data_IF_874771360712
#
_entry.id   IF_874771360712
#
_cell.length_a   1.000
_cell.length_b   1.000
_cell.length_c   1.000
_cell.angle_alpha   90.00
_cell.angle_beta   90.00
_cell.angle_gamma   90.00
#
_symmetry.space_group_name_H-M   'P 1'
#
loop_
_entity.id
_entity.type
_entity.pdbx_description
1 polymer ?
#
# COMPACT_ATOMS: atom_id res chain seq x y z
N UNK A 1 9.79 10.79 -18.99
CA UNK A 1 10.68 9.12 -18.52
C UNK A 1 11.92 9.58 -17.72
N UNK A 2 12.37 9.13 -16.83
CA UNK A 2 13.87 9.13 -16.10
C UNK A 2 14.83 8.52 -17.29
N UNK A 3 15.68 8.94 -17.72
CA UNK A 3 16.75 8.64 -18.79
C UNK A 3 17.01 7.03 -18.28
N UNK A 4 16.93 6.47 -17.12
CA UNK A 4 17.77 5.53 -16.30
C UNK A 4 16.86 4.51 -16.78
N UNK A 5 16.05 4.71 -17.10
CA UNK A 5 14.90 3.22 -17.36
C UNK A 5 14.92 3.07 -18.71
N UNK A 6 15.62 3.94 -19.96
CA UNK A 6 15.89 3.59 -20.75
C UNK A 6 16.60 1.88 -21.49
N UNK A 7 16.09 0.87 -21.88
CA UNK A 7 16.13 0.12 -21.78
C UNK A 7 17.60 -0.04 -22.59
N UNK A 8 18.93 -0.25 -22.15
CA UNK A 8 20.25 -1.21 -22.87
C UNK A 8 20.06 -1.64 -24.12
N UNK A 9 21.46 -1.71 -25.08
CA UNK A 9 21.16 -1.84 -26.50
C UNK A 9 21.35 -3.18 -26.42
N UNK A 10 21.69 -4.35 -25.46
CA UNK A 10 21.03 -5.70 -25.56
C UNK A 10 19.76 -5.90 -25.02
N UNK A 11 18.91 -5.05 -24.58
CA UNK A 11 17.90 -5.10 -24.26
C UNK A 11 16.45 -4.53 -25.29
N UNK A 12 17.24 -4.04 -25.62
CA UNK A 12 16.18 -3.65 -27.40
C UNK A 12 15.62 -4.45 -27.98
N UNK A 13 15.16 -5.86 -27.72
CA UNK A 13 14.97 -6.83 -28.49
C UNK A 13 13.48 -7.07 -27.94
N UNK A 14 13.51 -6.70 -26.41
CA UNK A 14 12.26 -6.42 -25.79
C UNK A 14 11.10 -8.00 -25.44
N UNK A 15 10.41 -7.89 -24.88
CA UNK A 15 9.64 -9.11 -24.60
C UNK A 15 8.27 -8.83 -25.45
N UNK A 16 7.51 -9.84 -26.10
CA UNK A 16 6.46 -10.08 -26.68
C UNK A 16 5.45 -9.65 -25.90
N UNK A 17 4.47 -8.73 -25.89
CA UNK A 17 3.28 -8.30 -25.33
C UNK A 17 2.80 -9.37 -24.12
N UNK A 18 2.32 -10.12 -25.19
CA UNK A 18 2.10 -11.12 -24.13
C UNK A 18 2.44 -12.00 -23.44
N UNK A 19 3.82 -11.79 -23.56
CA UNK A 19 4.70 -12.55 -22.05
C UNK A 19 4.81 -11.49 -20.99
N UNK A 20 4.53 -10.39 -21.73
CA UNK A 20 4.71 -9.12 -20.10
C UNK A 20 3.77 -9.16 -19.23
N UNK A 21 2.50 -9.10 -20.16
CA UNK A 21 1.23 -9.65 -19.73
C UNK A 21 1.24 -10.52 -18.35
N UNK A 22 1.70 -11.39 -19.10
CA UNK A 22 1.26 -12.89 -18.38
C UNK A 22 2.19 -12.65 -17.22
N UNK A 23 3.40 -12.21 -17.35
CA UNK A 23 4.60 -11.77 -16.19
C UNK A 23 3.61 -10.96 -15.31
N UNK A 24 3.32 -10.18 -15.40
CA UNK A 24 2.27 -8.95 -14.87
C UNK A 24 1.28 -9.71 -14.15
N UNK A 25 0.43 -11.12 -14.71
CA UNK A 25 -0.60 -11.26 -14.25
C UNK A 25 0.03 -12.72 -12.97
N UNK A 26 1.24 -13.59 -13.38
CA UNK A 26 2.13 -13.79 -12.43
C UNK A 26 2.16 -13.47 -11.03
N UNK A 27 3.44 -12.31 -11.12
CA UNK A 27 4.01 -11.49 -10.23
C UNK A 27 2.06 -11.06 -9.39
N UNK A 28 1.28 -10.36 -10.10
CA UNK A 28 0.14 -9.91 -9.32
C UNK A 28 -0.28 -11.00 -8.26
N UNK A 29 -0.89 -12.57 -8.95
CA UNK A 29 -1.40 -13.88 -8.27
C UNK A 29 -0.46 -14.21 -7.58
N UNK A 30 0.78 -14.13 -7.87
CA UNK A 30 1.56 -15.04 -6.52
C UNK A 30 1.51 -13.77 -5.09
N UNK A 31 1.58 -12.89 -5.64
CA UNK A 31 1.94 -11.84 -4.36
C UNK A 31 0.29 -12.01 -3.81
N UNK A 32 -0.89 -11.72 -4.31
CA UNK A 32 -2.06 -11.77 -3.39
C UNK A 32 -2.76 -13.50 -3.38
N UNK A 33 -1.94 -14.26 -3.63
CA UNK A 33 -2.50 -16.37 -3.51
C UNK A 33 -1.23 -16.11 -2.29
N UNK A 34 -0.41 -15.65 -2.44
CA UNK A 34 0.29 -16.18 -1.37
C UNK A 34 -0.28 -15.40 0.20
N UNK A 35 -0.89 -14.83 0.52
CA UNK A 35 -1.75 -14.48 1.15
C UNK A 35 -2.70 -15.33 1.99
N UNK A 36 -3.30 -15.72 0.64
CA UNK A 36 -4.79 -16.85 0.71
C UNK A 36 -3.92 -18.24 1.41
N UNK A 37 -3.07 -18.69 0.42
CA UNK A 37 -2.29 -20.17 1.12
C UNK A 37 -1.65 -19.70 2.34
N UNK A 38 -1.39 -18.91 2.74
CA UNK A 38 -0.89 -18.62 3.97
C UNK A 38 -1.36 -19.12 5.09
N UNK A 39 -2.45 -18.76 5.27
CA UNK A 39 -3.78 -19.37 5.85
C UNK A 39 -4.20 -20.62 5.72
N UNK A 40 -4.45 -20.99 4.87
CA UNK A 40 -4.78 -22.19 4.64
C UNK A 40 -3.94 -23.47 4.88
N UNK A 41 -2.60 -23.49 4.31
CA UNK A 41 -1.65 -24.73 4.98
C UNK A 41 -1.14 -24.94 6.04
N UNK A 42 -1.78 -23.43 7.10
CA UNK A 42 -1.16 -23.37 7.99
C UNK A 42 -2.02 -23.19 9.59
N UNK A 43 -3.47 -22.73 9.06
CA UNK A 43 -4.66 -22.77 9.55
C UNK A 43 -5.34 -23.81 10.50
N UNK A 44 -4.75 -25.39 10.05
CA UNK A 44 -5.07 -26.71 10.38
C UNK A 44 -4.84 -26.63 11.59
N UNK A 45 -3.68 -26.21 12.15
CA UNK A 45 -3.64 -26.67 13.72
C UNK A 45 -4.28 -26.48 15.06
N UNK A 46 -5.17 -26.90 15.45
CA UNK A 46 -5.83 -27.33 16.68
C UNK A 46 -6.84 -26.05 17.30
N UNK A 47 -8.41 -27.09 17.59
CA UNK A 47 -8.99 -26.38 18.59
C UNK A 47 -10.39 -27.35 18.54
N UNK A 48 -10.19 -28.30 19.62
CA UNK A 48 -11.86 -29.32 19.69
C UNK A 48 -12.85 -28.78 20.18
N UNK A 49 -13.86 -28.77 19.42
CA UNK A 49 -14.99 -27.94 19.44
C UNK A 49 -16.00 -28.08 20.76
N UNK A 50 -14.92 -28.49 21.99
CA UNK A 50 -15.63 -29.14 23.36
C UNK A 50 -15.75 -28.32 24.59
N UNK A 51 -14.86 -26.61 23.95
CA UNK A 51 -15.09 -25.92 25.58
C UNK A 51 -14.86 -24.20 25.10
N UNK A 52 -16.09 -23.90 24.48
CA UNK A 52 -16.36 -22.68 24.27
C UNK A 52 -17.59 -21.71 25.08
N UNK A 53 -17.44 -20.92 26.32
CA UNK A 53 -18.95 -20.96 27.08
C UNK A 53 -19.44 -19.77 25.98
N UNK A 54 -20.69 -19.65 25.82
CA UNK A 54 -21.95 -18.57 25.11
C UNK A 54 -21.02 -17.17 25.74
N UNK A 55 -21.50 -15.96 24.63
CA UNK A 55 -21.00 -15.10 24.82
C UNK A 55 -22.07 -14.52 24.80
N UNK A 56 -22.36 -13.42 26.48
CA UNK A 56 -23.35 -12.84 26.77
C UNK A 56 -23.59 -11.75 25.71
N UNK A 57 -24.69 -11.10 25.50
CA UNK A 57 -25.09 -10.12 24.98
C UNK A 57 -24.67 -8.73 24.90
N UNK A 58 -23.73 -8.46 24.35
CA UNK A 58 -23.23 -7.04 24.60
C UNK A 58 -23.42 -5.56 23.38
N UNK A 59 -24.12 -4.80 24.10
CA UNK A 59 -24.62 -3.13 23.59
C UNK A 59 -23.89 -3.18 22.51
N UNK A 60 -24.18 -2.72 21.10
CA UNK A 60 -23.51 -1.67 20.01
C UNK A 60 -23.67 -0.36 20.42
N UNK A 61 -22.81 0.27 21.07
CA UNK A 61 -22.24 1.81 20.74
C UNK A 61 -22.01 1.70 19.23
N UNK A 62 -22.28 2.78 18.62
CA UNK A 62 -22.63 3.10 17.47
C UNK A 62 -20.82 4.41 17.57
N UNK A 63 -19.88 4.11 17.93
CA UNK A 63 -18.63 4.92 17.78
C UNK A 63 -18.62 5.30 16.09
N UNK A 64 -17.93 6.42 16.03
CA UNK A 64 -17.97 7.09 14.44
C UNK A 64 -17.23 6.28 14.10
N UNK A 65 -17.11 6.02 12.88
CA UNK A 65 -16.10 4.69 12.04
C UNK A 65 -14.90 5.81 11.91
N UNK A 66 -13.66 4.73 12.45
CA UNK A 66 -12.32 4.86 12.12
C UNK A 66 -11.64 6.05 10.73
N UNK A 67 -10.79 6.63 10.88
CA UNK A 67 -10.42 7.05 9.41
C UNK A 67 -9.97 5.78 8.61
N UNK A 68 -10.75 5.95 7.38
CA UNK A 68 -10.47 4.84 6.58
C UNK A 68 -8.98 4.82 5.62
N UNK A 69 -7.85 4.45 6.71
CA UNK A 69 -6.81 3.79 6.17
C UNK A 69 -6.89 2.96 4.78
N UNK A 70 -5.50 3.21 4.02
CA UNK A 70 -5.33 1.86 2.93
C UNK A 70 -4.96 1.13 3.49
N UNK A 71 -4.78 0.70 4.78
CA UNK A 71 -4.90 -0.73 5.68
C UNK A 71 -6.25 -0.70 5.97
N UNK A 72 -6.85 -2.02 5.43
CA UNK A 72 -8.09 -2.61 5.87
C UNK A 72 -8.14 -2.83 7.39
N UNK A 73 -8.30 -2.65 8.02
CA UNK A 73 -8.78 -2.66 9.17
C UNK A 73 -10.00 -3.02 9.64
N UNK A 74 -10.30 -4.84 9.81
CA UNK A 74 -11.39 -5.55 9.78
C UNK A 74 -11.95 -5.50 11.03
N UNK A 75 -12.86 -4.13 10.95
CA UNK A 75 -13.82 -4.23 11.95
C UNK A 75 -13.49 -2.72 13.14
N UNK A 76 -14.70 -2.30 12.73
CA UNK A 76 -15.01 -1.91 14.05
C UNK A 76 -15.05 -2.72 15.29
N UNK A 77 -14.46 -1.48 16.33
CA UNK A 77 -13.85 -2.45 17.61
C UNK A 77 -14.59 -3.50 18.61
N UNK A 78 -14.39 -4.35 18.03
CA UNK A 78 -14.74 -5.95 18.94
C UNK A 78 -13.24 -5.89 19.67
N UNK A 79 -12.94 -5.42 20.60
CA UNK A 79 -11.61 -6.02 21.70
C UNK A 79 -12.40 -7.08 22.42
N UNK A 80 -12.01 -8.59 22.03
CA UNK A 80 -12.36 -9.41 22.68
C UNK A 80 -11.14 -9.45 23.97
N UNK A 81 -12.04 -9.62 25.34
CA UNK A 81 -11.16 -8.89 26.46
C UNK A 81 -9.75 -10.29 26.23
N UNK A 82 -9.62 -11.45 25.32
CA UNK A 82 -8.22 -12.45 25.51
C UNK A 82 -7.50 -12.16 23.95
N UNK A 83 -7.85 -10.76 22.99
CA UNK A 83 -6.82 -10.30 22.24
C UNK A 83 -7.67 -11.31 20.74
N UNK A 84 -7.15 -10.70 19.89
CA UNK A 84 -7.72 -11.17 18.62
C UNK A 84 -7.78 -13.14 18.20
N UNK A 85 -8.90 -13.29 17.76
CA UNK A 85 -8.96 -14.78 17.46
C UNK A 85 -7.99 -15.32 16.51
N UNK A 86 -8.05 -16.72 17.15
CA UNK A 86 -6.79 -17.52 16.39
C UNK A 86 -7.60 -17.59 15.01
N UNK A 87 -6.89 -16.91 13.86
CA UNK A 87 -7.27 -17.30 12.16
C UNK A 87 -7.54 -15.68 12.12
N UNK A 88 -8.18 -15.23 12.71
CA UNK A 88 -7.73 -13.63 12.58
C UNK A 88 -6.81 -13.19 11.63
N UNK A 89 -7.34 -12.45 11.06
CA UNK A 89 -6.08 -11.23 10.08
C UNK A 89 -4.88 -10.44 10.99
N UNK A 90 -5.42 -10.12 12.31
CA UNK A 90 -4.63 -9.35 13.41
C UNK A 90 -4.13 -10.47 13.90
N UNK A 91 -4.44 -11.49 14.46
CA UNK A 91 -3.51 -12.42 14.79
C UNK A 91 -2.46 -12.07 14.43
N UNK A 92 -1.02 -12.45 15.45
CA UNK A 92 0.13 -12.06 15.57
C UNK A 92 0.72 -13.78 14.72
N UNK A 93 0.37 -14.52 14.58
CA UNK A 93 1.00 -15.72 14.30
C UNK A 93 0.22 -15.32 12.49
N UNK A 94 -0.71 -15.03 12.18
CA UNK A 94 -1.08 -14.43 10.92
C UNK A 94 -0.75 -13.36 10.32
N UNK A 95 -0.33 -12.35 10.81
CA UNK A 95 0.79 -11.58 10.58
C UNK A 95 2.27 -11.86 10.00
N UNK A 96 2.66 -12.54 11.01
CA UNK A 96 4.31 -13.42 10.55
C UNK A 96 3.84 -13.93 9.48
N UNK A 97 3.45 -14.82 9.41
CA UNK A 97 3.22 -16.03 8.22
C UNK A 97 2.52 -15.38 6.86
N UNK A 98 1.64 -14.28 7.10
CA UNK A 98 1.30 -13.41 5.66
C UNK A 98 2.83 -12.70 5.33
N UNK A 99 3.11 -11.49 6.17
CA UNK A 99 4.62 -10.61 6.00
C UNK A 99 5.84 -12.07 5.12
N UNK A 100 5.64 -13.48 5.86
CA UNK A 100 7.05 -14.18 5.32
C UNK A 100 6.11 -14.57 3.68
N UNK A 101 5.48 -15.00 3.67
CA UNK A 101 5.07 -15.34 2.40
C UNK A 101 4.44 -13.99 1.67
N UNK A 102 4.28 -12.95 1.80
CA UNK A 102 4.42 -12.20 0.73
C UNK A 102 6.00 -11.51 0.54
N UNK A 103 6.89 -11.85 1.33
CA UNK A 103 8.78 -11.54 0.84
C UNK A 103 8.80 -12.35 -0.03
N UNK A 104 8.88 -13.61 0.47
CA UNK A 104 9.03 -14.68 -0.48
C UNK A 104 8.45 -14.79 -1.72
N UNK A 105 6.87 -14.22 -1.75
CA UNK A 105 6.75 -13.49 -3.23
C UNK A 105 7.38 -12.89 -4.14
N UNK A 106 7.44 -11.87 -2.90
CA UNK A 106 8.21 -10.81 -3.77
C UNK A 106 9.66 -11.20 -4.02
N UNK A 107 10.34 -11.80 -3.46
CA UNK A 107 11.96 -11.96 -3.35
C UNK A 107 11.48 -13.42 -5.29
N UNK A 108 10.69 -14.12 -4.88
CA UNK A 108 10.60 -14.89 -6.72
C UNK A 108 10.23 -13.87 -7.56
N UNK A 109 9.22 -12.86 -7.58
CA UNK A 109 9.04 -11.74 -8.62
C UNK A 109 10.35 -11.12 -9.34
N UNK A 110 11.34 -10.68 -8.22
CA UNK A 110 12.32 -10.01 -8.49
C UNK A 110 13.23 -10.38 -9.09
N UNK A 111 13.13 -12.64 -8.45
CA UNK A 111 14.18 -13.35 -9.80
C UNK A 111 13.82 -13.39 -10.35
N UNK A 112 12.28 -13.28 -11.00
CA UNK A 112 11.77 -13.53 -12.41
C UNK A 112 12.25 -12.22 -12.97
N UNK A 113 11.87 -11.15 -13.07
CA UNK A 113 12.46 -10.13 -13.41
C UNK A 113 13.91 -10.27 -13.96
N UNK A 114 14.85 -10.84 -12.60
CA UNK A 114 16.26 -10.75 -13.23
C UNK A 114 16.59 -11.86 -14.11
N UNK A 115 15.78 -13.26 -14.16
CA UNK A 115 15.96 -14.26 -15.45
C UNK A 115 15.40 -13.67 -16.32
N UNK A 116 14.52 -12.92 -16.59
CA UNK A 116 14.27 -12.11 -17.50
C UNK A 116 15.15 -11.10 -18.88
N UNK A 117 15.68 -11.08 -17.72
CA UNK A 117 17.18 -9.53 -18.36
C UNK A 117 18.15 -10.31 -18.49
N UNK A 118 18.12 -11.46 -17.85
CA UNK A 118 19.65 -12.21 -18.15
C UNK A 118 19.49 -12.99 -19.21
N UNK A 119 18.28 -13.64 -19.96
CA UNK A 119 17.80 -14.16 -20.96
C UNK A 119 17.70 -13.43 -22.39
N UNK A 120 17.44 -12.00 -21.62
CA UNK A 120 16.95 -11.29 -23.34
C UNK A 120 18.37 -10.73 -23.40
N UNK A 121 19.21 -10.63 -22.46
CA UNK A 121 20.17 -9.41 -23.04
C UNK A 121 21.58 -10.11 -23.02
N UNK A 122 20.98 -11.72 -23.08
CA UNK A 122 22.32 -12.56 -23.16
C UNK A 122 23.24 -12.60 -22.37
N UNK A 123 22.70 -11.93 -20.96
CA UNK A 123 24.45 -11.60 -19.77
C UNK A 123 24.43 -12.86 -19.32
N UNK A 124 26.12 -12.78 -18.48
CA UNK A 124 26.20 -13.93 -17.82
C UNK A 124 25.04 -13.22 -16.50
N UNK A 125 24.85 -14.53 -15.12
CA UNK A 125 24.61 -13.75 -14.11
C UNK A 125 25.01 -12.44 -13.39
N UNK A 126 26.26 -12.32 -13.62
CA UNK A 126 27.22 -11.47 -12.50
C UNK A 126 26.62 -9.84 -13.77
N UNK A 127 26.95 -9.78 -14.66
CA UNK A 127 25.97 -8.61 -15.75
C UNK A 127 24.65 -8.27 -15.62
N UNK A 128 24.11 -9.21 -15.30
CA UNK A 128 22.13 -9.09 -15.55
C UNK A 128 22.47 -8.27 -14.26
N UNK A 129 22.86 -8.22 -13.01
CA UNK A 129 22.44 -7.15 -11.86
C UNK A 129 22.13 -6.42 -12.16
N UNK A 130 23.19 -5.34 -12.23
CA UNK A 130 22.92 -3.84 -12.77
C UNK A 130 21.89 -3.05 -14.02
N UNK A 131 21.69 -4.05 -15.01
CA UNK A 131 20.27 -3.57 -15.74
C UNK A 131 18.86 -3.90 -14.70
N UNK A 132 19.60 -5.10 -14.31
CA UNK A 132 17.98 -5.60 -13.55
C UNK A 132 17.69 -4.66 -12.38
N UNK A 133 18.60 -3.91 -11.67
CA UNK A 133 18.38 -3.16 -10.56
C UNK A 133 18.06 -1.49 -10.89
N UNK A 134 18.82 -1.59 -12.48
CA UNK A 134 18.15 0.19 -12.93
C UNK A 134 16.64 -0.38 -13.52
N UNK A 135 15.71 -1.67 -13.78
CA UNK A 135 14.78 -1.51 -14.44
C UNK A 135 13.78 -2.28 -12.96
N UNK A 136 14.53 -2.39 -11.37
CA UNK A 136 13.77 -2.35 -10.66
C UNK A 136 13.47 -1.49 -9.63
N UNK A 137 14.35 0.35 -10.11
CA UNK A 137 14.22 1.25 -9.70
C UNK A 137 14.92 1.24 -8.44
N UNK A 138 15.66 0.14 -8.07
CA UNK A 138 16.92 0.44 -6.86
C UNK A 138 18.15 1.30 -7.17
N UNK A 139 18.42 2.37 -6.95
CA UNK A 139 19.99 3.20 -7.20
C UNK A 139 21.00 1.54 -6.83
N UNK A 140 21.88 1.55 -7.59
CA UNK A 140 23.46 0.86 -7.41
C UNK A 140 24.06 1.66 -7.04
N UNK A 141 24.09 2.20 -6.22
CA UNK A 141 24.70 3.33 -5.41
C UNK A 141 24.30 4.22 -4.04
N UNK A 142 25.18 4.90 -3.61
CA UNK A 142 24.60 5.44 -2.02
C UNK A 142 24.18 6.67 -2.55
N UNK A 143 23.44 7.18 -2.70
CA UNK A 143 23.17 8.98 -3.38
C UNK A 143 22.27 9.06 -2.17
N UNK A 144 22.53 10.54 -1.63
CA UNK A 144 21.54 11.45 -1.24
C UNK A 144 19.97 11.41 -2.22
N UNK A 145 18.77 11.72 -2.38
CA UNK A 145 17.88 11.76 -3.50
C UNK A 145 18.34 12.88 -4.06
N UNK A 146 18.79 13.23 -5.01
CA UNK A 146 19.14 13.99 -6.26
C UNK A 146 17.90 15.56 -6.53
N UNK A 147 16.49 14.86 -5.93
CA UNK A 147 15.63 15.79 -6.09
C UNK A 147 14.44 15.08 -4.49
N UNK A 148 14.34 16.35 -3.69
CA UNK A 148 13.49 16.31 -2.66
C UNK A 148 11.81 16.38 -3.33
N UNK A 149 11.83 17.10 -4.66
CA UNK A 149 10.53 17.00 -4.69
C UNK A 149 9.27 16.15 -4.83
N UNK A 150 9.84 14.95 -5.46
CA UNK A 150 9.61 13.60 -5.27
C UNK A 150 8.64 13.19 -4.40
N UNK A 151 9.53 13.36 -2.95
CA UNK A 151 9.08 12.84 -1.54
C UNK A 151 8.12 13.47 -0.90
N UNK A 152 8.05 15.17 -1.44
CA UNK A 152 7.51 16.17 -0.93
C UNK A 152 5.89 16.71 -1.70
N UNK A 153 5.80 15.70 -2.52
CA UNK A 153 4.29 15.48 -3.24
C UNK A 153 3.52 15.06 -2.13
N UNK A 154 3.37 13.82 -1.40
CA UNK A 154 2.59 13.29 -1.34
C UNK A 154 2.22 14.35 0.57
N UNK A 155 3.11 14.46 1.39
CA UNK A 155 3.22 15.62 2.46
C UNK A 155 2.44 16.82 1.95
N UNK A 156 3.19 17.20 0.52
CA UNK A 156 2.31 18.42 0.55
C UNK A 156 0.98 18.61 -0.02
N UNK A 157 0.35 17.38 -0.77
CA UNK A 157 -1.10 17.22 -0.99
C UNK A 157 -1.79 16.84 0.76
N UNK A 158 -1.25 16.30 1.47
CA UNK A 158 -2.07 16.10 2.75
C UNK A 158 -1.46 17.49 3.83
N UNK A 159 -1.30 18.62 3.31
CA UNK A 159 -1.02 19.77 4.47
C UNK A 159 -2.73 20.26 5.20
N UNK A 160 -3.64 19.90 3.97
CA UNK A 160 -5.07 19.86 5.17
C UNK A 160 -5.42 19.49 6.17
N UNK A 161 -5.57 17.60 5.45
CA UNK A 161 -5.36 16.37 6.63
C UNK A 161 -4.59 16.79 7.93
N UNK A 162 -3.16 17.12 8.04
CA UNK A 162 -2.35 17.43 8.44
C UNK A 162 -2.86 18.74 9.54
N UNK A 163 -3.35 19.63 9.33
CA UNK A 163 -3.54 20.96 9.74
C UNK A 163 -5.28 21.14 10.28
N UNK A 164 -6.03 19.63 9.81
CA UNK A 164 -7.04 19.21 10.60
C UNK A 164 -7.14 18.42 12.06
N UNK A 165 -5.90 17.53 11.26
CA UNK A 165 -5.47 16.56 12.74
C UNK A 165 -5.18 17.57 14.18
N UNK A 166 -3.73 18.45 13.61
CA UNK A 166 -3.97 19.14 14.87
C UNK A 166 -4.75 19.88 14.85
N UNK A 167 -5.80 20.59 14.30
CA UNK A 167 -6.69 21.23 15.23
C UNK A 167 -7.46 20.09 16.15
N UNK A 168 -7.54 18.59 16.11
CA UNK A 168 -8.59 17.82 16.78
C UNK A 168 -7.32 16.71 17.60
N UNK A 169 -6.46 17.55 17.58
CA UNK A 169 -4.75 16.46 18.90
C UNK A 169 -4.78 15.40 18.02
N UNK A 170 -5.23 14.91 16.90
CA UNK A 170 -5.07 13.33 16.54
C UNK A 170 -3.89 12.92 15.71
N UNK A 171 -3.04 14.28 15.53
CA UNK A 171 -1.52 13.74 14.74
C UNK A 171 -1.02 12.61 14.86
N UNK A 172 -0.81 11.76 14.20
CA UNK A 172 0.32 10.80 14.03
C UNK A 172 1.70 11.20 14.58
N UNK A 173 2.00 10.07 15.30
CA UNK A 173 3.40 10.26 16.30
C UNK A 173 3.48 11.00 17.39
N UNK A 174 2.72 12.49 17.51
CA UNK A 174 2.46 13.08 18.31
C UNK A 174 1.60 13.21 19.16
N UNK A 175 0.39 12.57 19.06
CA UNK A 175 -0.79 12.00 19.60
C UNK A 175 -0.45 10.43 20.26
N UNK A 176 0.57 10.24 20.01
CA UNK A 176 1.59 8.68 20.45
C UNK A 176 2.49 9.36 21.83
N UNK A 177 2.57 10.43 21.75
CA UNK A 177 3.74 10.59 22.96
C UNK A 177 2.86 11.35 24.05
N UNK A 178 3.19 11.04 25.18
CA UNK A 178 2.63 11.19 26.46
C UNK A 178 3.53 12.32 27.22
N UNK A 179 3.14 13.53 27.75
CA UNK A 179 3.55 14.34 28.74
C UNK A 179 4.75 13.76 29.15
N UNK A 180 6.19 14.20 28.78
CA UNK A 180 7.37 13.92 29.45
C UNK A 180 7.80 12.19 28.77
N UNK A 181 7.79 11.66 27.56
CA UNK A 181 7.82 10.81 26.89
C UNK A 181 9.15 11.10 25.70
N UNK A 182 9.74 9.92 25.72
CA UNK A 182 10.42 10.29 24.32
C UNK A 182 10.67 9.85 23.09
N UNK A 183 10.96 10.36 22.13
CA UNK A 183 10.11 9.90 20.96
C UNK A 183 10.32 8.43 20.70
N UNK A 184 11.23 7.91 21.38
CA UNK A 184 11.81 6.51 21.50
C UNK A 184 10.93 5.58 21.85
N UNK A 185 10.49 6.05 23.18
CA UNK A 185 9.26 4.97 24.17
C UNK A 185 8.28 5.13 23.49
N UNK A 186 7.57 6.20 22.96
CA UNK A 186 6.53 6.24 21.85
C UNK A 186 6.06 5.47 20.96
N UNK A 187 7.52 5.77 20.17
CA UNK A 187 7.68 4.71 18.59
C UNK A 187 7.77 3.26 19.71
N UNK A 188 8.55 2.62 20.69
CA UNK A 188 8.74 1.67 21.06
C UNK A 188 7.29 0.91 21.35
N UNK A 189 6.46 1.35 22.34
CA UNK A 189 5.10 1.23 22.80
C UNK A 189 4.39 1.10 21.17
N UNK A 190 4.02 2.03 20.39
CA UNK A 190 2.47 2.14 19.42
C UNK A 190 3.07 1.31 18.28
N UNK A 191 4.54 0.79 18.14
CA UNK A 191 5.15 0.17 16.60
C UNK A 191 5.09 -1.28 17.18
N UNK A 192 3.94 -1.78 16.89
CA UNK A 192 3.98 -3.38 17.04
C UNK A 192 3.97 -4.57 15.82
N UNK A 193 3.24 -5.54 15.71
CA UNK A 193 3.20 -6.29 14.82
C UNK A 193 2.41 -6.07 13.41
N UNK A 194 1.37 -5.19 13.74
CA UNK A 194 0.24 -4.46 12.85
C UNK A 194 1.12 -3.02 12.18
N UNK A 195 1.93 -2.52 12.99
CA UNK A 195 2.22 -1.28 12.52
C UNK A 195 3.54 -1.70 11.31
N UNK A 196 4.17 -2.97 12.15
CA UNK A 196 5.12 -3.08 10.97
C UNK A 196 4.88 -3.89 9.95
N UNK A 197 3.91 -4.47 9.75
CA UNK A 197 2.78 -4.83 8.74
C UNK A 197 2.58 -3.71 7.69
N UNK A 198 1.74 -2.48 8.53
CA UNK A 198 1.48 -1.70 7.94
C UNK A 198 2.00 -0.08 7.00
N UNK A 199 3.25 -0.48 8.09
CA UNK A 199 3.57 0.98 7.49
C UNK A 199 5.31 0.61 7.02
N UNK A 200 6.04 -0.98 6.75
CA UNK A 200 7.11 -1.19 6.45
C UNK A 200 6.63 -2.35 5.61
N UNK A 201 6.35 -3.38 5.79
CA UNK A 201 6.41 -4.50 5.25
C UNK A 201 5.29 -4.38 4.04
N UNK A 202 4.31 -4.11 4.46
CA UNK A 202 3.48 -4.46 3.40
C UNK A 202 3.75 -3.26 1.97
N UNK A 203 4.16 -1.86 2.51
CA UNK A 203 4.24 -0.80 1.43
C UNK A 203 5.53 -0.88 0.53
N UNK A 204 6.42 -1.77 1.29
CA UNK A 204 7.62 -2.45 0.35
C UNK A 204 7.35 -3.31 -0.25
N UNK A 205 6.72 -4.06 0.11
CA UNK A 205 6.68 -5.33 -0.81
C UNK A 205 5.07 -4.98 -1.73
N UNK A 206 4.63 -4.48 -1.83
CA UNK A 206 3.32 -3.70 -2.68
C UNK A 206 4.04 -3.04 -3.63
N UNK A 207 4.98 -2.20 -3.02
CA UNK A 207 5.63 -1.17 -4.06
C UNK A 207 6.90 -1.93 -4.73
N UNK A 208 7.24 -2.91 -4.51
CA UNK A 208 8.61 -3.75 -5.16
C UNK A 208 7.67 -4.73 -5.97
N UNK A 209 6.45 -5.37 -5.80
CA UNK A 209 6.13 -5.88 -6.87
C UNK A 209 5.20 -5.14 -7.95
N UNK A 210 4.34 -4.25 -7.46
CA UNK A 210 3.88 -3.47 -8.80
C UNK A 210 4.06 -1.73 -9.22
N UNK A 211 5.35 -1.22 -8.21
CA UNK A 211 6.22 -0.61 -9.10
C UNK A 211 7.72 -1.11 -9.26
N UNK A 212 7.94 -1.64 -9.06
CA UNK A 212 9.29 -2.41 -9.48
C UNK A 212 9.16 -3.89 -10.47
N UNK A 213 8.60 -4.72 -10.37
CA UNK A 213 8.13 -5.77 -10.85
C UNK A 213 7.79 -5.68 -12.49
N UNK A 214 6.33 -5.54 -12.15
CA UNK A 214 5.24 -5.24 -12.86
C UNK A 214 5.69 -3.88 -13.84
N UNK A 215 5.75 -3.28 -13.52
CA UNK A 215 6.81 -1.76 -14.34
C UNK A 215 8.19 -2.39 -14.99
N UNK A 216 8.74 -3.10 -14.87
CA UNK A 216 9.90 -3.96 -15.49
C UNK A 216 9.33 -4.78 -16.62
N UNK A 217 8.71 -5.78 -16.14
CA UNK A 217 8.08 -5.99 -17.59
C UNK A 217 7.74 -5.66 -18.37
N UNK A 218 6.68 -4.82 -18.09
CA UNK A 218 5.70 -4.21 -18.98
C UNK A 218 6.72 -2.53 -19.64
N UNK A 219 8.26 -1.86 -18.76
CA UNK A 219 9.00 -1.71 -19.91
C UNK A 219 9.84 -2.23 -21.08
N UNK A 220 9.78 -3.61 -20.39
CA UNK A 220 10.70 -4.49 -21.51
C UNK A 220 9.65 -4.94 -22.49
N UNK A 221 8.39 -4.91 -22.56
CA UNK A 221 6.99 -4.82 -23.06
C UNK A 221 7.13 -4.07 -24.08
N UNK A 222 7.64 -2.42 -23.85
CA UNK A 222 7.53 -1.68 -24.92
C UNK A 222 5.91 -0.86 -24.57
N UNK A 223 5.46 -1.40 -23.39
CA UNK A 223 3.94 -0.30 -23.25
C UNK A 223 4.57 1.13 -23.06
N UNK A 224 3.11 1.71 -23.96
CA UNK A 224 3.19 2.62 -23.53
C UNK A 224 3.13 3.76 -22.51
N UNK A 225 3.76 5.05 -22.41
CA UNK A 225 3.39 5.85 -21.22
C UNK A 225 2.40 5.97 -20.33
N UNK A 226 1.60 5.89 -21.41
CA UNK A 226 -0.01 5.98 -20.83
C UNK A 226 -0.49 4.79 -20.29
N UNK A 227 0.04 3.81 -20.48
CA UNK A 227 -0.17 2.28 -20.09
C UNK A 227 0.61 2.12 -19.23
N UNK A 228 1.89 2.40 -18.87
CA UNK A 228 2.65 2.19 -18.22
C UNK A 228 2.47 2.97 -16.38
N UNK A 229 1.64 4.31 -16.49
CA UNK A 229 0.78 5.38 -15.52
C UNK A 229 -0.36 4.94 -15.31
N UNK A 230 -1.31 4.24 -16.37
CA UNK A 230 -2.57 4.26 -16.01
C UNK A 230 -2.89 2.88 -16.35
N UNK A 231 -2.49 2.06 -17.16
CA UNK A 231 -2.63 0.44 -17.20
C UNK A 231 -2.68 -0.20 -15.81
N UNK A 232 -1.01 -0.19 -15.59
CA UNK A 232 -0.54 -1.28 -14.72
C UNK A 232 -1.12 -1.16 -13.51
N UNK A 233 -1.55 -0.04 -12.72
CA UNK A 233 -1.91 -0.01 -11.86
C UNK A 233 -3.61 -0.74 -11.52
N UNK A 234 -4.20 -1.22 -12.54
CA UNK A 234 -5.71 -1.81 -12.63
C UNK A 234 -4.80 -2.95 -11.97
N UNK A 235 -3.66 -3.54 -12.01
CA UNK A 235 -3.59 -5.05 -11.31
C UNK A 235 -3.54 -4.85 -9.87
N UNK A 236 -2.54 -3.79 -9.28
CA UNK A 236 -2.74 -3.46 -7.89
C UNK A 236 -4.45 -3.37 -7.35
N UNK A 237 -5.44 -2.60 -8.29
CA UNK A 237 -6.69 -2.61 -8.04
C UNK A 237 -7.86 -4.00 -7.47
N UNK A 238 -7.21 -4.67 -8.65
CA UNK A 238 -8.28 -5.74 -8.38
C UNK A 238 -7.39 -6.86 -7.97
N UNK A 239 -6.44 -6.52 -7.50
CA UNK A 239 -5.84 -7.72 -6.30
C UNK A 239 -6.20 -6.91 -4.47
N UNK A 240 -7.18 -5.59 -5.02
CA UNK A 240 -8.07 -5.10 -3.55
C UNK A 240 -9.43 -5.57 -3.79
N UNK A 241 -10.05 -6.06 -4.80
CA UNK A 241 -11.59 -6.20 -5.11
C UNK A 241 -11.94 -7.42 -4.24
N UNK A 242 -11.06 -8.39 -3.57
CA UNK A 242 -11.57 -9.53 -3.10
C UNK A 242 -12.04 -8.79 -1.74
N UNK A 243 -11.86 -7.58 -1.07
CA UNK A 243 -12.20 -7.28 0.06
C UNK A 243 -13.43 -6.94 0.03
N UNK A 244 -14.51 -6.61 -1.04
CA UNK A 244 -15.49 -6.56 -0.79
C UNK A 244 -16.68 -7.84 -0.84
N UNK A 245 -16.16 -8.98 -1.41
CA UNK A 245 -16.45 -10.22 -1.41
C UNK A 245 -16.17 -10.44 -0.10
N UNK A 246 -15.54 -10.44 1.33
CA UNK A 246 -15.24 -10.75 2.48
C UNK A 246 -16.21 -9.65 3.32
N UNK A 247 -16.42 -8.74 2.89
CA UNK A 247 -16.95 -7.85 3.63
C UNK A 247 -18.82 -8.22 3.37
N UNK A 248 -18.86 -8.52 2.27
CA UNK A 248 -19.97 -9.17 2.03
C UNK A 248 -20.65 -10.04 2.46
N UNK A 249 -19.62 -11.20 2.70
CA UNK A 249 -19.57 -12.52 3.42
C UNK A 249 -19.49 -12.29 5.39
N UNK A 250 -18.96 -11.39 5.55
CA UNK A 250 -18.68 -11.05 7.63
C UNK A 250 -19.75 -9.99 7.51
N UNK A 251 -20.81 -9.35 6.68
CA UNK A 251 -21.83 -8.48 7.02
C UNK A 251 -22.97 -9.41 7.11
N UNK A 252 -23.44 -10.59 6.75
CA UNK A 252 -24.37 -11.22 7.46
C UNK A 252 -25.45 -12.01 5.30
N UNK A 253 -24.46 -11.42 4.63
CA UNK A 253 -24.91 -11.65 3.06
C UNK A 253 -26.39 -10.87 2.91
N UNK A 254 -26.57 -10.03 3.24
CA UNK A 254 -28.32 -9.38 2.94
C UNK A 254 -27.91 -8.09 2.13
N UNK A 255 -29.27 -8.04 1.43
CA UNK A 255 -28.68 -6.83 0.14
C UNK A 255 -28.07 -5.40 0.96
N UNK A 256 -28.56 -5.12 1.92
CA UNK A 256 -27.98 -3.99 3.17
C UNK A 256 -26.04 -3.91 2.65
N UNK A 257 -25.99 -5.45 3.82
CA UNK A 257 -24.13 -6.00 3.57
C UNK A 257 -23.56 -5.94 2.10
N UNK A 258 -24.26 -5.99 1.19
CA UNK A 258 -23.92 -6.02 -0.39
C UNK A 258 -24.02 -4.75 -0.97
N UNK A 259 -24.78 -3.54 -0.75
CA UNK A 259 -24.60 -2.40 -0.71
C UNK A 259 -23.34 -1.64 0.04
N UNK A 260 -23.13 -1.96 1.26
CA UNK A 260 -22.00 -1.82 2.05
C UNK A 260 -20.79 -1.86 1.01
N UNK A 261 -20.93 -3.34 0.85
CA UNK A 261 -19.29 -4.13 0.19
C UNK A 261 -19.14 -3.06 -1.09
N UNK A 262 -20.29 -3.29 -1.72
CA UNK A 262 -19.81 -2.45 -3.26
C UNK A 262 -19.64 -1.29 -3.11
N UNK A 263 -20.32 -0.19 -1.99
CA UNK A 263 -19.77 1.28 -1.57
C UNK A 263 -18.05 1.43 -0.74
N UNK A 264 -17.73 0.68 -0.33
CA UNK A 264 -16.22 0.60 0.62
C UNK A 264 -15.59 0.16 -0.76
N UNK A 265 -16.07 -1.16 -1.29
CA UNK A 265 -15.29 -1.18 -2.56
C UNK A 265 -14.61 -0.59 -3.53
N UNK A 266 -15.79 0.19 -3.97
CA UNK A 266 -15.82 1.54 -5.12
C UNK A 266 -14.76 2.51 -4.56
N UNK A 267 -15.16 3.10 -3.19
CA UNK A 267 -14.34 3.64 -3.06
C UNK A 267 -12.83 3.85 -3.12
N UNK A 268 -12.55 2.53 -1.71
CA UNK A 268 -11.32 1.66 -1.58
C UNK A 268 -10.48 1.72 -3.17
N UNK A 269 -11.15 1.02 -4.61
CA UNK A 269 -10.98 1.14 -5.56
C UNK A 269 -10.38 2.24 -6.27
N UNK A 270 -10.83 3.22 -5.78
CA UNK A 270 -10.83 4.56 -6.74
C UNK A 270 -9.99 4.98 -5.83
N UNK A 271 -9.64 5.23 -4.95
CA UNK A 271 -8.17 5.40 -3.76
C UNK A 271 -7.29 4.56 -4.25
N UNK A 272 -7.03 3.36 -4.13
CA UNK A 272 -6.21 2.99 -4.64
C UNK A 272 -5.30 2.85 -6.15
N UNK A 273 -6.49 2.93 -6.78
CA UNK A 273 -6.24 2.91 -9.03
C UNK A 273 -5.37 4.59 -8.55
N UNK A 274 -6.19 5.47 -7.98
CA UNK A 274 -5.02 7.59 -8.30
C UNK A 274 -3.94 7.05 -7.64
N UNK A 275 -4.32 6.75 -5.91
CA UNK A 275 -2.52 6.07 -5.52
C UNK A 275 -1.48 5.53 -6.56
N UNK A 276 -1.89 4.75 -7.03
CA UNK A 276 -1.14 3.98 -8.16
C UNK A 276 -0.76 4.38 -9.60
N UNK A 277 -1.94 5.41 -9.91
CA UNK A 277 -1.28 6.17 -10.67
C UNK A 277 -0.27 7.45 -10.66
N UNK A 278 -0.23 7.85 -9.20
CA UNK A 278 0.31 8.81 -9.05
C UNK A 278 2.28 7.79 -9.14
N UNK A 279 2.09 6.60 -8.20
CA UNK A 279 2.61 5.83 -7.43
C UNK A 279 3.75 5.65 -8.88
N UNK A 280 3.56 4.84 -10.29
CA UNK A 280 3.64 4.13 -11.62
C UNK A 280 3.88 6.10 -11.90
N UNK A 281 3.73 7.11 -11.98
CA UNK A 281 4.12 8.23 -12.20
C UNK A 281 5.61 8.45 -11.27
N UNK A 282 5.35 8.50 -10.60
CA UNK A 282 6.81 8.98 -9.52
C UNK A 282 7.77 7.93 -9.61
N UNK A 283 7.43 6.96 -9.84
CA UNK A 283 8.67 6.11 -10.36
C UNK A 283 9.53 6.16 -11.72
N UNK A 284 8.33 6.51 -12.57
CA UNK A 284 8.66 6.86 -14.22
C UNK A 284 9.76 7.99 -14.64
N UNK A 285 9.03 8.73 -13.11
CA UNK A 285 9.51 10.53 -13.21
C UNK A 285 11.08 10.34 -12.91
N UNK A 286 11.38 9.18 -11.80
CA UNK A 286 12.29 9.19 -10.78
C UNK A 286 13.55 8.20 -11.37
N UNK A 287 12.97 7.34 -11.84
CA UNK A 287 13.41 6.06 -11.91
C UNK A 287 14.13 5.35 -10.35
N UNK A 288 13.38 5.06 -9.79
CA UNK A 288 13.76 4.80 -8.39
C UNK A 288 11.89 4.44 -7.77
N UNK A 289 11.71 3.35 -7.09
CA UNK A 289 10.86 2.77 -6.17
C UNK A 289 10.99 3.44 -4.86
N UNK A 290 11.86 4.53 -4.06
CA UNK A 290 11.93 4.93 -3.42
C UNK A 290 10.98 6.10 -3.12
N UNK A 291 10.32 7.05 -4.05
CA UNK A 291 9.75 8.04 -4.13
C UNK A 291 8.52 7.21 -3.39
N UNK A 292 7.53 6.51 -4.35
CA UNK A 292 6.28 5.98 -4.32
C UNK A 292 6.47 5.32 -2.96
N UNK A 293 7.26 4.01 -2.64
CA UNK A 293 7.52 4.16 -1.31
C UNK A 293 7.31 5.29 0.01
N UNK A 294 7.93 5.87 0.20
CA UNK A 294 7.86 6.91 0.76
C UNK A 294 6.66 7.93 1.10
N UNK A 295 6.06 7.34 -0.70
CA UNK A 295 3.85 8.25 -0.63
C UNK A 295 3.36 7.08 0.17
N UNK A 296 3.54 5.72 -0.03
CA UNK A 296 2.81 5.04 0.09
C UNK A 296 2.76 4.81 1.83
N UNK A 297 3.99 4.64 2.43
CA UNK A 297 4.21 4.39 3.65
C UNK A 297 3.52 6.07 4.65
N UNK A 298 3.39 7.04 4.25
CA UNK A 298 3.06 8.53 4.32
C UNK A 298 1.69 8.48 4.28
N UNK A 299 0.87 7.90 3.12
CA UNK A 299 -0.49 7.53 2.62
C UNK A 299 -0.79 6.85 4.14
N UNK A 300 -0.56 5.50 4.54
CA UNK A 300 -0.78 4.57 5.61
C UNK A 300 -0.59 5.19 7.04
N UNK A 301 0.20 6.33 7.60
CA UNK A 301 0.81 6.55 8.57
C UNK A 301 -0.71 7.48 8.49
N UNK A 302 -1.00 8.42 7.54
CA UNK A 302 -2.04 9.41 7.83
C UNK A 302 -3.59 9.11 7.75
N UNK A 303 -3.47 7.77 6.89
CA UNK A 303 -4.96 7.69 6.60
C UNK A 303 -6.22 8.58 5.55
N UNK A 304 -7.42 8.26 5.66
CA UNK A 304 -7.79 9.33 4.87
C UNK A 304 -8.74 10.07 6.51
N UNK A 305 -8.15 11.76 6.19
CA UNK A 305 -8.84 12.53 7.01
C UNK A 305 -9.55 13.83 6.49
N UNK A 306 -11.18 13.93 6.65
CA UNK A 306 -12.14 13.90 5.76
C UNK A 306 -12.23 15.66 6.74
N UNK A 307 -12.28 16.92 5.89
CA UNK A 307 -12.73 18.30 6.17
C UNK A 307 -13.65 18.22 7.09
N UNK A 308 -14.63 17.43 7.18
CA UNK A 308 -15.69 17.57 7.60
C UNK A 308 -15.46 16.72 9.34
N UNK A 309 -15.01 15.96 9.63
CA UNK A 309 -14.36 15.38 10.61
C UNK A 309 -14.01 17.04 11.39
N UNK A 310 -13.25 17.59 11.50
CA UNK A 310 -12.47 19.15 11.95
C UNK A 310 -13.24 19.89 12.06
N UNK A 311 -14.58 20.30 10.85
CA UNK A 311 -15.36 20.85 10.95
C UNK A 311 -16.21 21.13 12.13
N UNK A 312 -16.77 19.92 12.14
CA UNK A 312 -17.82 19.52 13.44
C UNK A 312 -17.29 19.92 14.30
N UNK A 313 -16.05 19.51 14.71
CA UNK A 313 -15.41 20.08 16.05
C UNK A 313 -14.80 22.09 15.96
N UNK A 314 -14.54 22.27 14.93
CA UNK A 314 -14.08 23.19 14.76
C UNK A 314 -14.93 24.18 13.46
N UNK A 315 -16.04 24.56 14.31
CA UNK A 315 -17.16 25.38 12.71
C UNK A 315 -16.37 27.10 12.51
N UNK A 316 -15.98 27.18 13.14
CA UNK A 316 -15.52 28.79 13.29
C UNK A 316 -14.21 28.76 12.34
N UNK A 317 -13.26 27.66 12.56
CA UNK A 317 -12.49 27.18 11.74
C UNK A 317 -12.40 27.00 10.00
N UNK A 318 -13.87 26.77 9.44
CA UNK A 318 -14.07 26.26 8.38
C UNK A 318 -13.57 26.73 6.99
N UNK A 319 -13.74 27.99 7.06
CA UNK A 319 -12.87 28.32 5.94
C UNK A 319 -11.40 28.01 5.75
N UNK A 320 -10.51 28.44 6.83
CA UNK A 320 -9.19 28.04 6.70
C UNK A 320 -8.67 26.53 6.72
N UNK A 321 -9.98 25.21 6.82
CA UNK A 321 -9.89 24.23 7.11
C UNK A 321 -9.89 23.62 5.77
N UNK A 322 -10.62 24.38 4.67
CA UNK A 322 -11.14 24.43 3.45
C UNK A 322 -10.40 24.48 2.38
N UNK A 323 -9.35 25.65 2.92
CA UNK A 323 -8.22 26.30 2.66
C UNK A 323 -7.21 25.76 2.58
N UNK A 324 -6.70 24.87 3.78
CA UNK A 324 -5.66 24.12 3.47
C UNK A 324 -5.55 23.07 2.82
N UNK A 325 -7.33 22.45 2.61
CA UNK A 325 -7.24 21.29 1.83
C UNK A 325 -7.00 21.60 -0.03
N UNK A 326 -7.60 23.17 -0.30
CA UNK A 326 -7.34 23.20 -1.53
C UNK A 326 -5.85 23.70 -1.79
N UNK A 327 -5.51 24.00 -0.86
CA UNK A 327 -3.98 24.66 -1.24
C UNK A 327 -3.38 23.57 -1.54
N UNK A 328 -2.91 22.40 -0.51
CA UNK A 328 -2.57 21.13 -0.69
C UNK A 328 -2.97 20.35 -1.97
N UNK A 329 -3.89 20.43 -2.50
CA UNK A 329 -4.34 19.80 -3.67
C UNK A 329 -3.81 20.92 -5.20
N UNK A 330 -4.03 21.89 -4.59
CA UNK A 330 -3.22 22.94 -5.79
C UNK A 330 -1.61 23.23 -5.79
N UNK A 331 -0.74 22.98 -4.42
CA UNK A 331 0.32 22.83 -4.49
C UNK A 331 1.15 21.50 -4.97
N UNK A 332 0.24 20.18 -4.92
CA UNK A 332 0.08 18.67 -5.49
C UNK A 332 -0.12 18.76 -7.19
N UNK A 333 -0.88 19.71 -7.72
CA UNK A 333 -1.30 19.72 -8.93
C UNK A 333 0.16 20.56 -9.71
N UNK A 334 0.97 21.55 -9.05
CA UNK A 334 1.99 22.22 -9.93
C UNK A 334 3.35 21.60 -9.18
N UNK A 335 3.28 20.91 -8.11
CA UNK A 335 4.23 19.90 -8.39
C UNK A 335 5.02 19.12 -8.83
N UNK A 336 3.57 18.23 -9.32
CA UNK A 336 3.34 17.23 -10.40
C UNK A 336 3.57 17.45 -11.46
N UNK A 337 3.43 19.05 -12.08
CA UNK A 337 3.47 19.33 -13.22
C UNK A 337 5.29 20.03 -13.59
N UNK A 338 6.00 20.15 -12.39
CA UNK A 338 7.39 20.43 -12.71
C UNK A 338 7.97 19.32 -12.58
N UNK A 339 7.79 18.31 -11.66
CA UNK A 339 8.43 16.92 -11.44
C UNK A 339 8.56 16.52 -12.83
#
# INVERSE_FOLDING_TARGET
MDPLLSLPPALSSGLPLSTAHALSFLFTTSYVGSLYISQHLFGASTLNPRKAPLPNKVHAQTEPLPPISATDADGLGVEHDLGPELGSRDHPITIKRRMEAVASSTLLSVGGVYYVVKQLGNYSWKEAISPTMALLGVPTGFGVPSRALPYLLTPGLMIGPLYAMRLTGEMPIIGWRRDGETLWSALKREFGLVEVRNYIVGPLTEEVVFRSTILAVSLLGRLSLKSLVFGTPMWFGIAHAHHGFEMYKKNGRNGAAALQAILTTLFQLTYTTLFGWFASYLYLRTGSVFPPLSAHIYCNLMGIYLPTTAIKRYPRRKALIWGTYLAGIVGFYFGVKIL
#
